data_IF_726431572427
#
_entry.id   IF_726431572427
#
_cell.length_a   1.000
_cell.length_b   1.000
_cell.length_c   1.000
_cell.angle_alpha   90.00
_cell.angle_beta   90.00
_cell.angle_gamma   90.00
#
_symmetry.space_group_name_H-M   'P 1'
#
loop_
_entity.id
_entity.type
_entity.pdbx_description
1 polymer ?
#
# COMPACT_ATOMS: atom_id res chain seq x y z
N UNK A 1 18.63 1.85 -4.99
CA UNK A 1 17.44 2.44 -5.80
C UNK A 1 16.27 2.99 -4.95
N UNK A 2 16.19 4.34 -4.67
CA UNK A 2 14.95 4.25 -3.50
C UNK A 2 13.66 4.12 -4.23
N UNK A 3 13.13 4.08 -2.94
CA UNK A 3 10.96 3.74 -3.00
C UNK A 3 10.47 5.10 -4.03
N UNK A 4 10.20 5.13 -4.72
CA UNK A 4 9.40 5.64 -5.68
C UNK A 4 9.80 5.94 -6.85
N UNK A 5 11.36 5.43 -7.00
CA UNK A 5 11.77 4.93 -8.33
C UNK A 5 10.86 5.10 -9.16
N UNK A 6 10.77 6.13 -10.32
CA UNK A 6 10.05 5.80 -11.56
C UNK A 6 10.62 5.32 -13.27
N UNK A 7 9.34 4.71 -13.33
CA UNK A 7 9.23 3.60 -14.93
C UNK A 7 8.26 4.18 -15.60
N UNK A 8 8.22 4.09 -17.14
CA UNK A 8 7.18 4.04 -17.96
C UNK A 8 7.09 3.02 -18.61
N UNK A 9 6.03 2.76 -18.81
CA UNK A 9 5.57 1.86 -20.05
C UNK A 9 4.62 2.19 -20.95
N UNK A 10 4.31 2.05 -22.09
CA UNK A 10 3.31 2.29 -23.04
C UNK A 10 2.53 1.06 -23.77
N UNK A 11 1.26 1.26 -23.41
CA UNK A 11 0.04 0.31 -24.25
C UNK A 11 -0.60 1.18 -24.86
N UNK A 12 -0.94 0.84 -26.09
CA UNK A 12 -2.25 1.56 -27.42
C UNK A 12 -1.82 3.01 -27.09
N UNK A 13 -0.75 3.40 -27.21
CA UNK A 13 -0.16 4.85 -27.28
C UNK A 13 -0.81 5.57 -26.01
N UNK A 14 -0.56 5.05 -25.04
CA UNK A 14 -1.17 5.42 -23.35
C UNK A 14 0.40 4.69 -23.01
N UNK A 15 0.77 6.22 -21.99
CA UNK A 15 1.92 5.47 -21.14
C UNK A 15 1.60 5.90 -19.72
N UNK A 16 1.84 4.68 -19.20
CA UNK A 16 1.60 4.72 -17.60
C UNK A 16 3.10 4.62 -16.52
N UNK A 17 2.78 5.15 -15.70
CA UNK A 17 3.86 5.32 -14.89
C UNK A 17 3.93 4.08 -14.05
N UNK A 18 5.41 3.61 -13.63
CA UNK A 18 5.47 2.59 -12.66
C UNK A 18 6.35 2.79 -11.27
N UNK A 19 6.34 2.69 -10.21
CA UNK A 19 7.19 2.91 -9.35
C UNK A 19 7.63 1.97 -8.25
N UNK A 20 8.55 1.77 -7.79
CA UNK A 20 9.26 0.43 -6.32
C UNK A 20 8.47 1.26 -5.12
N UNK A 21 8.53 0.10 -4.72
CA UNK A 21 7.20 0.43 -3.11
C UNK A 21 8.45 0.68 -2.07
N UNK A 22 9.76 -0.28 -2.05
CA UNK A 22 10.64 0.13 -1.14
C UNK A 22 12.38 0.45 -2.10
N UNK A 23 12.96 0.69 -0.65
CA UNK A 23 14.67 0.84 -0.89
C UNK A 23 15.07 -0.23 -1.15
N UNK A 24 15.99 -0.40 -2.04
CA UNK A 24 16.77 -1.42 -2.69
C UNK A 24 18.16 -1.27 -2.66
N UNK A 25 18.99 -1.70 -1.75
CA UNK A 25 20.54 -1.45 -1.60
C UNK A 25 21.56 -2.99 -2.34
N UNK A 26 22.60 -2.41 -3.30
CA UNK A 26 22.86 -3.65 -3.78
C UNK A 26 24.19 -3.08 -3.55
N UNK A 27 25.30 -4.18 -3.42
CA UNK A 27 26.52 -3.89 -4.12
C UNK A 27 26.89 -4.29 -5.27
N UNK A 28 28.08 -3.63 -6.25
CA UNK A 28 28.65 -3.59 -7.18
C UNK A 28 29.38 -5.62 -6.69
N UNK A 29 29.57 -6.31 -8.53
CA UNK A 29 29.41 -7.18 -9.05
C UNK A 29 30.34 -6.67 -10.30
N UNK A 30 31.99 -7.22 -10.54
CA UNK A 30 32.49 -6.88 -11.51
C UNK A 30 32.31 -5.23 -11.74
N UNK A 31 32.10 -4.21 -10.92
CA UNK A 31 31.78 -3.28 -11.30
C UNK A 31 30.38 -2.84 -11.95
N UNK A 32 29.65 -3.75 -11.91
CA UNK A 32 28.11 -3.66 -12.48
C UNK A 32 27.33 -3.80 -11.47
N UNK A 33 26.39 -2.83 -11.19
CA UNK A 33 25.48 -2.85 -10.02
C UNK A 33 23.98 -3.72 -10.84
N UNK A 34 23.43 -4.87 -10.57
CA UNK A 34 22.53 -5.50 -11.22
C UNK A 34 21.47 -5.65 -10.28
N UNK A 35 20.04 -5.10 -9.89
CA UNK A 35 18.81 -5.47 -9.51
C UNK A 35 18.15 -6.63 -10.06
N UNK A 36 17.75 -7.55 -9.21
CA UNK A 36 16.99 -8.74 -9.71
C UNK A 36 15.55 -8.99 -9.26
N UNK A 37 15.24 -9.03 -10.00
CA UNK A 37 13.15 -8.94 -9.43
C UNK A 37 12.71 -8.42 -8.27
N UNK A 38 13.27 -6.69 -9.44
CA UNK A 38 12.76 -5.82 -8.80
C UNK A 38 11.32 -5.64 -9.21
N UNK A 39 10.13 -6.09 -8.11
CA UNK A 39 8.74 -5.52 -8.28
C UNK A 39 8.26 -4.07 -8.54
N UNK A 40 7.74 -3.45 -9.82
CA UNK A 40 7.12 -2.43 -9.96
C UNK A 40 5.60 -2.25 -9.56
N UNK A 41 4.90 -1.53 -9.49
CA UNK A 41 3.57 -1.24 -9.27
C UNK A 41 3.12 0.01 -9.78
N UNK A 42 2.29 -0.19 -10.95
CA UNK A 42 1.69 1.04 -11.71
C UNK A 42 1.02 1.79 -10.81
N UNK A 43 1.23 3.29 -11.15
CA UNK A 43 0.71 4.44 -10.27
C UNK A 43 1.99 5.42 -9.91
N UNK A 44 1.30 6.12 -8.74
CA UNK A 44 2.17 7.23 -8.14
C UNK A 44 1.99 6.49 -6.42
N UNK A 45 3.25 6.90 -6.22
CA UNK A 45 3.93 6.90 -5.30
C UNK A 45 3.45 8.11 -4.15
N UNK A 46 2.19 7.54 -3.38
CA UNK A 46 1.86 9.35 -1.92
C UNK A 46 2.12 9.10 -1.27
N UNK A 47 2.58 9.70 -0.21
CA UNK A 47 2.79 10.26 1.52
C UNK A 47 1.68 11.30 1.74
N UNK A 48 0.66 10.49 2.86
CA UNK A 48 -0.09 11.48 3.61
C UNK A 48 0.35 11.93 5.23
N UNK A 49 0.27 12.90 5.88
CA UNK A 49 0.49 12.70 7.14
C UNK A 49 -0.71 13.48 8.17
N UNK A 50 -1.12 13.08 9.21
CA UNK A 50 -1.76 13.20 9.78
C UNK A 50 -1.63 13.49 11.20
N UNK A 51 -1.54 14.49 11.88
CA UNK A 51 -1.21 14.57 13.32
C UNK A 51 -2.59 14.24 14.31
N UNK A 52 -2.31 13.10 15.46
CA UNK A 52 -3.53 12.92 15.98
C UNK A 52 -3.74 14.01 16.84
N UNK A 53 -4.97 13.90 17.36
CA UNK A 53 -5.87 15.02 18.61
C UNK A 53 -6.41 13.85 19.42
N UNK A 54 -5.88 13.84 20.57
CA UNK A 54 -6.35 13.22 21.89
C UNK A 54 -7.84 13.55 21.79
N UNK A 55 -8.39 14.96 21.61
CA UNK A 55 -9.72 14.83 21.90
C UNK A 55 -10.49 14.56 21.35
N UNK A 56 -10.15 14.40 19.63
CA UNK A 56 -11.38 13.69 19.06
C UNK A 56 -11.16 11.97 19.54
N UNK A 57 -12.09 11.35 20.21
CA UNK A 57 -12.15 9.94 20.94
C UNK A 57 -12.55 9.17 19.33
N UNK A 58 -13.07 9.62 18.34
CA UNK A 58 -13.40 8.31 17.18
C UNK A 58 -12.54 8.90 16.14
N UNK A 59 -11.48 9.52 16.43
CA UNK A 59 -10.53 10.09 14.98
C UNK A 59 -10.16 8.88 13.71
N UNK A 60 -10.85 9.45 13.10
CA UNK A 60 -10.14 8.22 11.50
C UNK A 60 -9.35 8.94 10.51
N UNK A 61 -8.35 8.32 9.56
CA UNK A 61 -7.51 8.72 8.70
C UNK A 61 -7.59 8.57 7.50
N UNK A 62 -8.48 9.47 6.60
CA UNK A 62 -9.15 9.14 5.66
C UNK A 62 -8.14 9.00 4.64
N UNK A 63 -7.91 7.99 3.54
CA UNK A 63 -7.11 7.94 2.38
C UNK A 63 -7.93 9.13 1.29
N UNK A 64 -7.17 10.05 1.05
CA UNK A 64 -7.95 11.16 0.27
C UNK A 64 -8.19 10.39 -1.14
N UNK A 65 -7.77 9.65 -2.10
CA UNK A 65 -8.17 9.25 -3.13
C UNK A 65 -8.77 8.01 -2.92
N UNK A 66 -9.83 7.81 -4.07
CA UNK A 66 -10.59 6.60 -4.43
C UNK A 66 -9.65 5.47 -5.04
N UNK A 67 -8.98 5.95 -5.73
CA UNK A 67 -7.90 5.20 -6.82
C UNK A 67 -6.88 4.70 -5.57
N UNK A 68 -6.71 4.23 -4.14
CA UNK A 68 -5.67 3.92 -3.42
C UNK A 68 -5.43 2.86 -3.57
N UNK A 69 -4.29 2.00 -3.93
CA UNK A 69 -4.14 0.27 -4.01
C UNK A 69 -3.96 0.47 -2.22
N UNK A 70 -4.77 -0.41 -1.62
CA UNK A 70 -4.68 -0.69 -0.27
C UNK A 70 -4.05 -1.74 0.45
N UNK A 71 -3.68 -2.50 -1.10
CA UNK A 71 -2.85 -3.67 -0.49
C UNK A 71 -1.02 -3.48 -0.56
N UNK A 72 -0.96 -2.11 -1.05
CA UNK A 72 0.11 -1.21 -1.39
C UNK A 72 0.38 -0.26 -0.01
N UNK A 73 -0.33 -0.11 0.89
CA UNK A 73 -0.72 0.64 1.90
C UNK A 73 0.36 0.29 3.26
N UNK A 74 1.09 1.31 3.62
CA UNK A 74 2.06 1.22 4.57
C UNK A 74 1.39 2.10 5.81
N UNK A 75 1.47 1.81 6.91
CA UNK A 75 0.95 2.55 7.76
C UNK A 75 2.35 2.82 8.85
N UNK A 76 3.03 3.55 9.35
CA UNK A 76 3.74 4.11 10.13
C UNK A 76 3.39 5.61 11.09
N UNK A 77 3.50 5.49 12.31
CA UNK A 77 3.58 6.33 13.55
C UNK A 77 4.65 7.05 14.01
N UNK A 78 4.69 8.15 13.35
CA UNK A 78 6.19 8.87 14.06
C UNK A 78 5.50 9.68 15.74
N UNK A 79 6.48 9.52 16.56
CA UNK A 79 6.16 9.63 17.66
C UNK A 79 5.83 11.08 18.16
N UNK A 80 6.36 12.56 17.57
CA UNK A 80 5.78 13.59 17.30
C UNK A 80 6.43 14.46 16.62
N UNK A 81 6.44 15.69 16.34
CA UNK A 81 6.97 16.76 15.59
C UNK A 81 8.36 16.46 15.65
N UNK A 82 8.61 16.87 16.93
CA UNK A 82 10.33 17.09 18.05
C UNK A 82 11.03 15.27 17.91
N UNK A 83 9.75 14.27 18.23
CA UNK A 83 10.35 12.97 17.80
C UNK A 83 10.33 11.67 17.01
N UNK A 84 11.25 11.84 15.84
CA UNK A 84 11.08 11.36 14.28
C UNK A 84 11.26 9.98 14.48
N UNK A 85 11.46 9.18 15.81
CA UNK A 85 10.95 7.61 16.18
C UNK A 85 9.80 7.11 14.84
N UNK A 86 10.13 6.33 13.81
CA UNK A 86 8.83 5.75 13.38
C UNK A 86 8.69 4.24 13.97
N UNK A 87 7.67 3.89 14.19
CA UNK A 87 6.91 2.79 14.33
C UNK A 87 5.84 2.19 13.28
N UNK A 88 6.45 1.12 12.78
CA UNK A 88 5.45 1.05 12.06
C UNK A 88 4.02 -0.26 12.40
N UNK A 89 2.89 -0.19 12.04
CA UNK A 89 1.84 -0.30 11.99
C UNK A 89 1.14 -1.75 10.80
N UNK A 90 0.62 -2.70 11.41
CA UNK A 90 0.64 -3.77 11.00
C UNK A 90 -1.11 -3.82 10.50
N UNK A 91 -1.63 -4.21 9.14
CA UNK A 91 -2.95 -4.34 9.25
C UNK A 91 -3.40 -5.80 10.15
N UNK A 92 -4.73 -5.09 10.74
CA UNK A 92 -5.41 -6.32 12.09
C UNK A 92 -5.76 -7.34 11.31
N UNK A 93 -5.48 -8.55 11.33
CA UNK A 93 -6.06 -9.50 10.54
C UNK A 93 -6.83 -10.48 11.12
N UNK A 94 -7.06 -9.85 12.65
CA UNK A 94 -8.18 -10.96 13.25
C UNK A 94 -8.11 -9.97 14.97
N UNK A 95 -9.29 -10.06 15.62
CA UNK A 95 -9.30 -9.43 17.10
C UNK A 95 -8.52 -10.38 18.08
N UNK A 96 -8.65 -11.46 17.69
CA UNK A 96 -8.09 -12.55 18.63
C UNK A 96 -6.45 -12.62 19.43
N UNK A 97 -6.26 -11.75 18.12
CA UNK A 97 -4.11 -12.05 18.61
C UNK A 97 -3.96 -10.66 18.53
N UNK A 98 -4.99 -9.93 19.20
CA UNK A 98 -4.21 -8.41 19.74
C UNK A 98 -4.56 -8.36 20.97
N UNK A 99 -3.57 -7.82 21.18
CA UNK A 99 -3.68 -7.15 22.76
C UNK A 99 -3.42 -5.48 22.75
N UNK A 100 -3.38 -4.82 23.83
CA UNK A 100 -3.41 -3.24 24.44
C UNK A 100 -1.48 -2.68 23.55
N UNK A 101 -0.54 -3.56 23.04
CA UNK A 101 0.42 -3.19 22.78
C UNK A 101 0.47 -3.44 21.46
N UNK A 102 -0.37 -4.52 20.65
CA UNK A 102 -0.19 -4.81 19.54
C UNK A 102 -0.55 -3.62 18.59
N UNK A 103 0.60 -2.99 17.84
CA UNK A 103 1.38 -1.92 17.11
C UNK A 103 -0.10 -2.55 15.55
N UNK A 104 -1.08 -1.93 15.59
CA UNK A 104 -2.33 -2.65 14.16
C UNK A 104 -2.85 -1.58 14.59
N UNK A 105 -3.31 -1.31 12.90
CA UNK A 105 -4.39 -0.53 12.36
C UNK A 105 -5.40 -1.29 11.99
N UNK A 106 -7.07 -0.87 11.27
CA UNK A 106 -7.67 -1.08 10.70
C UNK A 106 -8.22 -0.35 9.80
N UNK A 107 -8.53 -0.79 8.35
CA UNK A 107 -9.12 -0.56 7.66
C UNK A 107 -10.51 -0.55 6.93
N UNK A 108 -11.47 0.26 6.60
CA UNK A 108 -12.63 0.63 6.52
C UNK A 108 -12.92 1.31 5.30
N UNK A 109 -13.42 0.47 4.31
CA UNK A 109 -14.22 1.25 3.36
C UNK A 109 -15.27 2.11 3.96
N UNK A 110 -15.20 3.76 2.97
CA UNK A 110 -16.18 4.79 3.76
C UNK A 110 -17.59 4.79 2.37
N UNK A 111 -18.87 5.41 2.63
CA UNK A 111 -19.71 5.47 2.28
C UNK A 111 -19.42 6.24 0.55
N UNK A 112 -18.47 6.83 0.61
CA UNK A 112 -17.28 7.56 -0.48
C UNK A 112 -16.44 7.21 -1.61
N UNK A 113 -16.52 5.35 -1.05
CA UNK A 113 -15.51 4.61 -1.62
C UNK A 113 -14.22 5.03 -1.69
N UNK A 114 -13.77 6.03 -0.28
CA UNK A 114 -12.67 5.84 0.23
C UNK A 114 -12.47 5.53 1.80
N UNK A 115 -11.08 4.68 1.74
CA UNK A 115 -10.22 3.81 2.62
C UNK A 115 -10.38 5.24 3.93
N UNK A 116 -10.38 4.63 5.52
CA UNK A 116 -10.06 5.10 6.00
C UNK A 116 -9.14 3.95 7.32
N UNK A 117 -8.03 5.00 8.08
CA UNK A 117 -7.30 4.06 8.96
C UNK A 117 -7.58 4.18 10.13
N UNK A 118 -8.09 3.53 11.39
CA UNK A 118 -8.17 4.07 12.67
C UNK A 118 -7.40 2.73 13.60
N UNK A 119 -7.42 3.18 14.83
CA UNK A 119 -6.18 2.32 15.60
C UNK A 119 -7.04 1.92 16.92
N UNK A 120 -6.24 1.06 17.48
CA UNK A 120 -7.37 0.70 18.76
C UNK A 120 -7.41 1.57 19.78
N UNK A 121 -7.89 0.99 20.90
CA UNK A 121 -8.50 1.72 22.37
C UNK A 121 -7.48 1.33 23.31
N UNK A 122 -6.23 0.93 23.50
CA UNK A 122 -5.30 -0.11 24.77
C UNK A 122 -6.05 -1.06 25.24
N UNK A 123 -7.06 -1.44 24.51
CA UNK A 123 -8.12 -2.75 25.16
C UNK A 123 -7.11 -4.08 23.77
N UNK A 124 -8.01 -3.47 22.82
CA UNK A 124 -7.61 -4.07 21.21
C UNK A 124 -6.59 -3.55 20.96
N UNK A 125 -5.42 -3.14 20.45
CA UNK A 125 -4.46 -2.50 19.56
C UNK A 125 -3.80 -1.27 20.64
N UNK A 126 -2.59 -1.22 20.15
CA UNK A 126 -1.91 0.07 20.87
C UNK A 126 -2.96 1.28 20.50
N UNK A 127 -3.40 2.45 21.52
CA UNK A 127 -4.24 3.77 21.21
C UNK A 127 -3.00 4.31 20.71
N UNK A 128 -3.11 5.61 19.59
CA UNK A 128 -2.19 6.66 19.88
C UNK A 128 -2.37 7.88 20.92
N UNK A 129 -1.24 8.54 20.84
CA UNK A 129 -0.88 9.61 22.00
C UNK A 129 -1.35 10.79 21.03
N UNK A 130 -1.79 11.87 21.75
CA UNK A 130 -1.38 13.37 21.22
C UNK A 130 -0.68 13.39 20.77
N UNK A 131 -0.59 14.34 19.36
CA UNK A 131 0.70 14.61 18.72
C UNK A 131 1.41 13.60 17.72
N UNK A 132 1.01 12.92 18.06
CA UNK A 132 1.89 11.61 17.25
C UNK A 132 1.20 11.82 15.86
N UNK A 133 2.24 11.71 14.73
CA UNK A 133 1.92 11.46 13.89
C UNK A 133 1.89 9.98 12.36
N UNK A 134 0.52 10.07 12.57
CA UNK A 134 0.47 8.97 11.34
C UNK A 134 0.77 9.68 9.82
N UNK A 135 1.51 8.40 9.65
CA UNK A 135 2.00 8.75 7.66
C UNK A 135 1.44 7.14 7.00
N UNK A 136 0.75 7.85 6.43
CA UNK A 136 0.03 6.81 5.47
C UNK A 136 0.37 6.99 3.88
N UNK A 137 1.47 5.96 3.76
CA UNK A 137 2.25 5.75 2.13
C UNK A 137 1.45 4.45 1.33
N UNK A 138 1.01 5.14 0.29
CA UNK A 138 0.08 3.99 -0.86
C UNK A 138 0.31 4.39 -2.34
N UNK A 139 0.12 3.76 -3.38
CA UNK A 139 -0.24 3.69 -4.32
C UNK A 139 -1.62 4.13 -5.04
N UNK A 140 -1.93 5.33 -5.73
CA UNK A 140 -2.54 5.90 -6.67
C UNK A 140 -2.43 5.26 -7.76
N UNK A 141 -3.50 3.95 -8.06
CA UNK A 141 -3.11 3.32 -9.42
C UNK A 141 -4.05 3.61 -10.42
N UNK A 142 -4.19 3.44 -11.77
CA UNK A 142 -5.22 3.38 -12.93
C UNK A 142 -6.23 2.02 -13.18
N UNK A 143 -5.67 0.99 -12.01
CA UNK A 143 -6.54 0.01 -12.08
C UNK A 143 -5.75 -1.11 -12.86
N UNK A 144 -7.14 -1.57 -14.15
CA UNK A 144 -6.78 -2.25 -14.87
C UNK A 144 -6.07 -1.85 -16.50
N UNK A 145 -6.19 -0.85 -16.12
CA UNK A 145 -5.76 0.18 -17.76
C UNK A 145 -4.56 -0.54 -18.11
N UNK A 146 -3.62 -0.49 -17.19
CA UNK A 146 -1.80 -0.73 -17.27
C UNK A 146 -1.37 -2.17 -16.93
N UNK A 147 -2.45 -3.06 -17.51
CA UNK A 147 -2.17 -4.61 -17.40
C UNK A 147 -1.78 -4.67 -18.83
N UNK A 148 -0.95 -5.74 -18.71
CA UNK A 148 -0.02 -6.18 -20.20
C UNK A 148 1.09 -5.21 -20.36
N UNK A 149 1.64 -4.15 -19.70
CA UNK A 149 2.68 -3.12 -20.18
C UNK A 149 4.20 -4.69 -19.44
N UNK A 150 4.37 -4.45 -20.63
CA UNK A 150 5.45 -5.41 -20.65
C UNK A 150 7.20 -4.85 -20.94
N UNK A 151 7.28 -3.67 -21.49
CA UNK A 151 8.70 -2.95 -21.94
C UNK A 151 8.79 -1.45 -21.16
N UNK A 152 9.88 -1.60 -20.21
CA UNK A 152 9.76 -0.85 -19.03
C UNK A 152 10.87 0.25 -19.57
N UNK A 153 10.90 1.43 -19.14
CA UNK A 153 11.86 2.59 -19.30
C UNK A 153 12.07 3.39 -18.34
N UNK A 154 13.39 3.59 -17.81
CA UNK A 154 14.06 4.31 -16.14
C UNK A 154 13.10 5.85 -17.01
N UNK A 155 12.45 6.50 -15.95
CA UNK A 155 12.29 7.91 -16.24
C UNK A 155 12.26 9.02 -15.21
N UNK A 156 13.22 8.00 -14.32
CA UNK A 156 14.34 8.98 -13.10
C UNK A 156 15.77 8.61 -13.07
N UNK A 157 16.85 8.49 -12.13
CA UNK A 157 18.02 8.02 -12.02
C UNK A 157 18.16 7.13 -10.87
N UNK A 158 18.64 6.12 -11.32
CA UNK A 158 19.53 5.35 -10.06
C UNK A 158 20.92 5.53 -10.04
N UNK A 159 20.96 6.13 -8.58
CA UNK A 159 22.46 6.10 -7.95
C UNK A 159 23.73 7.40 -8.80
N UNK A 160 22.42 8.09 -9.78
CA UNK A 160 23.30 9.45 -10.68
C UNK A 160 22.86 8.52 -12.14
N UNK A 161 22.52 7.35 -12.57
CA UNK A 161 22.58 6.71 -13.52
C UNK A 161 21.08 6.63 -13.92
N UNK A 162 21.22 7.45 -15.55
CA UNK A 162 20.28 7.46 -16.20
C UNK A 162 19.95 6.43 -17.42
N UNK A 163 20.81 5.37 -17.61
CA UNK A 163 21.20 4.57 -19.01
C UNK A 163 21.23 3.33 -17.95
N UNK A 164 20.62 2.82 -18.10
CA UNK A 164 20.18 1.61 -18.08
C UNK A 164 19.84 0.32 -18.65
N UNK A 165 20.01 -0.81 -18.50
CA UNK A 165 19.75 -1.99 -19.13
C UNK A 165 18.37 -2.71 -18.07
N UNK A 166 17.48 -2.70 -19.38
CA UNK A 166 16.10 -3.40 -18.38
C UNK A 166 15.63 -4.63 -18.83
N UNK A 167 15.42 -5.74 -18.49
CA UNK A 167 14.65 -7.10 -18.63
C UNK A 167 13.49 -7.03 -17.91
N UNK A 168 12.90 -7.27 -18.32
CA UNK A 168 11.33 -7.28 -18.20
C UNK A 168 11.26 -9.38 -17.60
N UNK A 169 11.16 -9.31 -16.92
CA UNK A 169 10.66 -11.31 -16.40
C UNK A 169 9.02 -11.32 -16.56
N UNK A 170 8.37 -10.24 -16.48
CA UNK A 170 6.90 -10.54 -16.80
C UNK A 170 6.03 -9.27 -16.79
N UNK A 171 5.00 -9.44 -17.52
CA UNK A 171 4.16 -8.37 -18.03
C UNK A 171 3.24 -7.98 -16.86
N UNK A 172 2.83 -6.37 -16.75
CA UNK A 172 2.46 -6.21 -15.69
C UNK A 172 1.00 -6.84 -15.36
N UNK A 173 0.41 -7.23 -14.44
CA UNK A 173 -0.71 -7.78 -14.33
C UNK A 173 -1.49 -7.39 -12.53
N UNK A 174 -2.58 -7.76 -12.61
CA UNK A 174 -3.41 -7.73 -11.07
C UNK A 174 -3.86 -6.38 -11.19
N UNK A 175 -3.96 -5.65 -11.51
CA UNK A 175 -5.15 -4.37 -11.84
C UNK A 175 -6.35 -4.97 -11.81
N UNK A 176 -7.69 -4.39 -11.20
CA UNK A 176 -8.77 -4.47 -11.42
C UNK A 176 -9.14 -3.65 -11.01
N UNK A 177 -11.19 -3.07 -12.06
CA UNK A 177 -11.42 -2.58 -11.65
C UNK A 177 -12.70 -2.85 -9.56
N UNK A 178 -12.92 -1.81 -9.38
CA UNK A 178 -13.81 -1.71 -7.79
C UNK A 178 -14.21 -3.11 -8.08
N UNK A 179 -15.00 -3.84 -7.13
CA UNK A 179 -16.08 -5.00 -7.10
C UNK A 179 -17.45 -4.32 -7.52
N UNK A 180 -18.21 -4.50 -8.10
CA UNK A 180 -19.77 -3.39 -8.17
C UNK A 180 -20.57 -4.26 -7.15
N UNK A 181 -21.37 -3.27 -6.85
CA UNK A 181 -22.64 -3.76 -5.68
C UNK A 181 -23.19 -4.67 -6.21
N UNK A 182 -23.20 -5.17 -6.94
CA UNK A 182 -24.25 -6.37 -7.66
C UNK A 182 -23.14 -7.41 -7.54
N UNK A 183 -22.16 -7.50 -7.63
CA UNK A 183 -21.25 -8.92 -7.30
C UNK A 183 -20.98 -8.81 -5.74
N UNK A 184 -21.01 -7.88 -4.90
CA UNK A 184 -20.59 -7.65 -3.47
C UNK A 184 -22.12 -8.46 -3.00
N UNK A 185 -23.31 -8.11 -3.39
CA UNK A 185 -24.19 -8.17 -2.79
C UNK A 185 -24.12 -9.94 -3.23
N UNK A 186 -24.09 -10.29 -4.33
CA UNK A 186 -24.14 -12.33 -4.63
C UNK A 186 -23.41 -12.41 -3.58
N UNK A 187 -21.88 -11.67 -3.45
CA UNK A 187 -20.35 -12.57 -2.86
C UNK A 187 -21.04 -12.58 -1.34
N UNK A 188 -21.18 -11.24 -0.87
CA UNK A 188 -20.97 -11.24 0.84
C UNK A 188 -22.13 -12.21 1.23
N UNK A 189 -22.94 -13.11 0.94
CA UNK A 189 -23.45 -14.22 1.80
C UNK A 189 -22.40 -14.89 2.06
N UNK A 190 -21.71 -15.31 0.90
CA UNK A 190 -21.19 -16.50 0.65
C UNK A 190 -19.76 -16.45 1.71
N UNK A 191 -19.63 -15.24 1.60
CA UNK A 191 -18.09 -15.09 1.91
C UNK A 191 -18.76 -15.12 3.79
N UNK A 192 -19.65 -14.71 4.63
CA UNK A 192 -20.38 -14.58 5.69
C UNK A 192 -20.28 -15.92 6.25
N UNK A 193 -20.59 -16.92 5.26
CA UNK A 193 -21.25 -18.63 5.58
C UNK A 193 -20.03 -19.15 5.54
N UNK A 194 -19.31 -18.86 4.68
CA UNK A 194 -17.84 -19.76 4.99
C UNK A 194 -16.87 -19.13 6.05
N UNK A 195 -16.91 -18.00 6.58
CA UNK A 195 -16.05 -17.58 7.66
C UNK A 195 -15.06 -18.56 8.31
N UNK A 196 -14.02 -18.84 7.58
CA UNK A 196 -12.78 -19.82 7.45
C UNK A 196 -13.42 -20.82 8.17
N UNK A 197 -14.69 -21.33 7.98
CA UNK A 197 -14.77 -22.75 8.23
C UNK A 197 -14.26 -23.96 6.98
N UNK A 198 -13.58 -24.96 7.66
CA UNK A 198 -13.33 -25.90 6.67
C UNK A 198 -14.89 -26.68 6.56
N UNK A 199 -15.39 -26.90 5.06
CA UNK A 199 -16.24 -27.43 4.88
C UNK A 199 -15.55 -28.58 4.50
N UNK A 200 -16.09 -29.90 6.05
CA UNK A 200 -15.90 -31.33 5.61
C UNK A 200 -16.77 -31.34 4.80
N UNK A 201 -16.29 -32.72 3.53
CA UNK A 201 -17.13 -33.09 2.63
C UNK A 201 -17.79 -34.47 3.95
N UNK A 202 -18.89 -35.12 4.24
CA UNK A 202 -18.64 -36.25 4.85
C UNK A 202 -19.26 -37.34 3.70
#
# INVERSE_FOLDING_TARGET
MNKGTSFTSSIDNTTYQFVTNQDLTISPQDGVYKFSNVNLYEGTLVTFRYTVDSTDVDQKFVIPSVNADTSTLKVTVQNSSTDTTLNTYTLASGLRSLDNTSKAYFLQETDTGKFQVYFGDDVIGKKLSDGNIVILEYIVTNKADSNGASSFTLSSSVGGFTDVSITTNSNAQGGAEPETKESIRFNAPLQYTSQDRAVTTT
#
